data_IF_044301596179
#
_entry.id   IF_044301596179
#
_cell.length_a   1.000
_cell.length_b   1.000
_cell.length_c   1.000
_cell.angle_alpha   90.00
_cell.angle_beta   90.00
_cell.angle_gamma   90.00
#
_symmetry.space_group_name_H-M   'P 1'
#
loop_
_entity.id
_entity.type
_entity.pdbx_description
1 polymer ?
#
# COMPACT_ATOMS: atom_id res chain seq x y z
N UNK A 1 29.22 -68.79 -9.94
CA UNK A 1 27.14 -68.43 -9.69
C UNK A 1 27.22 -67.72 -8.19
N UNK A 2 27.91 -68.11 -7.19
CA UNK A 2 28.06 -67.37 -5.98
C UNK A 2 28.60 -66.46 -5.51
N UNK A 3 29.64 -66.00 -6.73
CA UNK A 3 30.54 -64.60 -6.40
C UNK A 3 29.49 -63.41 -7.46
N UNK A 4 28.57 -63.83 -8.01
CA UNK A 4 27.39 -63.01 -9.00
C UNK A 4 26.01 -62.78 -7.76
N UNK A 5 25.88 -63.33 -6.77
CA UNK A 5 24.76 -62.99 -6.24
C UNK A 5 25.38 -62.58 -4.58
N UNK A 6 26.61 -62.99 -4.43
CA UNK A 6 27.36 -61.57 -3.31
C UNK A 6 27.48 -60.39 -4.05
N UNK A 7 27.37 -59.97 -4.79
CA UNK A 7 27.40 -58.66 -5.57
C UNK A 7 26.42 -57.68 -5.78
N UNK A 8 25.58 -58.90 -6.43
CA UNK A 8 23.94 -58.29 -5.95
C UNK A 8 23.60 -57.84 -4.44
N UNK A 9 24.05 -58.96 -3.93
CA UNK A 9 23.29 -58.62 -2.08
C UNK A 9 24.00 -57.19 -1.09
N UNK A 10 25.33 -57.07 -1.81
CA UNK A 10 25.91 -55.96 -1.76
C UNK A 10 25.09 -54.81 -2.16
N UNK A 11 24.95 -54.73 -3.62
CA UNK A 11 24.80 -53.49 -3.74
C UNK A 11 23.19 -53.53 -3.61
N UNK A 12 22.66 -54.35 -3.06
CA UNK A 12 21.03 -54.21 -2.40
C UNK A 12 21.07 -53.58 -1.00
N UNK A 13 21.90 -53.82 -0.48
CA UNK A 13 22.60 -53.17 0.80
C UNK A 13 23.63 -51.54 0.89
N UNK A 14 23.65 -51.52 -0.35
CA UNK A 14 24.36 -49.73 -0.63
C UNK A 14 22.83 -48.65 -1.03
N UNK A 15 22.37 -49.55 -1.52
CA UNK A 15 21.02 -48.56 -1.84
C UNK A 15 20.49 -48.47 -0.88
N UNK A 16 20.19 -49.76 0.03
CA UNK A 16 19.05 -49.92 0.99
C UNK A 16 19.80 -49.24 2.26
N UNK A 17 19.65 -47.90 2.69
CA UNK A 17 19.80 -47.15 3.74
C UNK A 17 20.75 -45.95 4.16
N UNK A 18 20.08 -44.65 3.56
CA UNK A 18 20.13 -43.31 4.48
C UNK A 18 19.29 -42.54 3.88
N UNK A 19 17.98 -42.15 4.41
CA UNK A 19 17.07 -40.86 4.23
C UNK A 19 18.17 -40.34 5.41
N UNK A 20 18.77 -39.70 5.05
CA UNK A 20 19.44 -38.61 6.00
C UNK A 20 18.54 -37.57 6.44
N UNK A 21 18.19 -37.00 7.78
CA UNK A 21 17.03 -36.54 8.43
C UNK A 21 17.17 -34.99 7.41
N UNK A 22 18.51 -34.73 7.28
CA UNK A 22 18.92 -33.73 6.69
C UNK A 22 18.64 -33.39 5.28
N UNK A 23 18.47 -34.62 4.57
CA UNK A 23 18.23 -34.77 3.08
C UNK A 23 16.98 -34.45 3.02
N UNK A 24 16.26 -34.85 4.24
CA UNK A 24 14.40 -34.91 3.88
C UNK A 24 14.18 -33.29 4.02
N UNK A 25 14.61 -32.51 4.98
CA UNK A 25 14.77 -30.97 5.41
C UNK A 25 14.64 -30.13 4.52
N UNK A 26 15.75 -30.64 3.67
CA UNK A 26 16.08 -30.06 2.31
C UNK A 26 15.81 -29.92 1.36
N UNK A 27 15.32 -31.06 1.26
CA UNK A 27 14.48 -31.37 0.01
C UNK A 27 13.20 -30.70 -0.25
N UNK A 28 12.18 -30.46 1.61
CA UNK A 28 10.96 -29.58 2.02
C UNK A 28 11.67 -28.45 1.98
N UNK A 29 12.86 -27.76 1.95
CA UNK A 29 13.28 -26.23 1.61
C UNK A 29 13.23 -26.28 0.25
N UNK A 30 14.04 -26.94 -0.85
CA UNK A 30 14.36 -26.80 -2.45
C UNK A 30 12.57 -26.84 -2.91
N UNK A 31 11.66 -27.86 -1.90
CA UNK A 31 9.91 -28.00 -3.03
C UNK A 31 9.54 -26.40 -2.56
N UNK A 32 10.03 -25.75 -1.50
CA UNK A 32 9.03 -24.54 -0.91
C UNK A 32 9.63 -23.75 -1.98
N UNK A 33 10.77 -23.78 -1.80
CA UNK A 33 11.31 -22.79 -2.79
C UNK A 33 11.39 -22.59 -4.42
N UNK A 34 11.07 -24.08 -4.96
CA UNK A 34 10.35 -24.20 -5.98
C UNK A 34 8.74 -23.53 -6.09
N UNK A 35 7.93 -23.84 -5.32
CA UNK A 35 6.99 -23.64 -5.15
C UNK A 35 6.72 -21.94 -5.12
N UNK A 36 7.47 -21.58 -4.22
CA UNK A 36 7.59 -20.31 -4.40
C UNK A 36 7.83 -19.09 -5.80
N UNK A 37 9.11 -20.22 -6.42
CA UNK A 37 9.89 -19.46 -7.79
C UNK A 37 8.37 -19.56 -8.45
N UNK A 38 7.76 -20.54 -8.73
CA UNK A 38 6.42 -21.17 -9.46
C UNK A 38 5.59 -20.07 -9.54
N UNK A 39 5.21 -19.86 -8.13
CA UNK A 39 3.82 -18.48 -8.04
C UNK A 39 4.77 -17.08 -8.84
N UNK A 40 5.93 -16.74 -8.38
CA UNK A 40 6.49 -15.57 -8.87
C UNK A 40 6.48 -15.29 -10.47
N UNK A 41 6.90 -16.92 -10.74
CA UNK A 41 6.97 -16.63 -12.98
C UNK A 41 5.48 -16.62 -13.53
N UNK A 42 4.26 -17.08 -12.29
CA UNK A 42 3.33 -16.86 -13.12
C UNK A 42 2.51 -15.59 -12.87
N UNK A 43 2.82 -15.38 -11.80
CA UNK A 43 2.39 -13.57 -11.98
C UNK A 43 3.17 -12.61 -12.67
N UNK A 44 4.50 -13.04 -12.97
CA UNK A 44 5.02 -11.92 -13.81
C UNK A 44 4.58 -12.13 -15.44
N UNK A 45 4.52 -13.43 -15.78
CA UNK A 45 3.46 -14.00 -17.11
C UNK A 45 2.12 -13.07 -16.71
N UNK A 46 1.15 -13.29 -16.39
CA UNK A 46 0.06 -12.40 -16.08
C UNK A 46 -0.08 -10.82 -15.66
N UNK A 47 1.07 -10.61 -15.49
CA UNK A 47 1.59 -9.33 -15.37
C UNK A 47 1.95 -8.76 -16.93
N UNK A 48 2.99 -9.67 -17.49
CA UNK A 48 3.65 -9.16 -18.65
C UNK A 48 1.89 -9.38 -19.46
N UNK A 49 1.34 -10.42 -19.09
CA UNK A 49 0.23 -10.32 -20.71
C UNK A 49 -0.82 -9.11 -20.41
N UNK A 50 -0.92 -8.59 -18.89
CA UNK A 50 -1.70 -6.93 -18.69
C UNK A 50 -1.07 -6.28 -19.67
N UNK A 51 0.29 -6.10 -19.33
CA UNK A 51 1.40 -4.47 -20.07
C UNK A 51 0.56 -5.29 -21.78
N UNK A 52 0.36 -6.30 -22.08
CA UNK A 52 0.15 -6.68 -23.65
C UNK A 52 -0.95 -5.48 -23.93
N UNK A 53 -1.76 -5.88 -23.37
CA UNK A 53 -3.59 -5.61 -23.16
C UNK A 53 -3.27 -4.23 -23.11
N UNK A 54 -2.71 -3.55 -21.67
CA UNK A 54 -2.96 -2.21 -21.74
C UNK A 54 -1.96 -1.37 -22.80
N UNK A 55 -0.93 -2.10 -23.34
CA UNK A 55 -0.36 -1.25 -24.72
C UNK A 55 -1.23 -1.42 -25.72
N UNK A 56 -1.78 -2.47 -25.95
CA UNK A 56 -2.76 -2.26 -27.28
C UNK A 56 -4.33 -1.28 -26.89
N UNK A 57 -4.28 -1.65 -25.23
CA UNK A 57 -5.66 0.01 -25.97
C UNK A 57 -5.21 1.12 -25.90
N UNK A 58 -3.92 1.77 -25.07
CA UNK A 58 -3.62 2.65 -24.93
C UNK A 58 -3.58 3.26 -26.70
N UNK A 59 -2.68 2.13 -27.56
CA UNK A 59 -2.43 2.51 -28.47
C UNK A 59 -3.62 2.89 -29.70
N UNK A 60 -5.34 2.15 -29.24
CA UNK A 60 -6.46 2.34 -29.24
C UNK A 60 -7.07 3.48 -29.44
N UNK A 61 -7.03 3.69 -27.98
CA UNK A 61 -7.63 5.51 -27.36
C UNK A 61 -6.21 6.91 -27.76
N UNK A 62 -4.77 6.48 -28.14
CA UNK A 62 -4.30 7.45 -29.57
C UNK A 62 -4.99 8.04 -29.84
N UNK A 63 -5.63 6.91 -31.16
CA UNK A 63 -6.53 7.80 -32.25
C UNK A 63 -7.60 8.46 -31.93
N UNK A 64 -8.55 8.34 -30.57
CA UNK A 64 -9.94 9.22 -29.99
C UNK A 64 -9.30 10.37 -29.41
N UNK A 65 -8.21 10.66 -28.96
CA UNK A 65 -7.82 12.50 -28.65
C UNK A 65 -7.70 13.20 -29.24
N UNK A 66 -8.13 13.37 -30.38
CA UNK A 66 -8.11 14.83 -30.79
C UNK A 66 -8.73 15.34 -30.61
N UNK A 67 -9.96 15.14 -30.19
CA UNK A 67 -11.42 16.21 -29.66
C UNK A 67 -10.73 16.44 -28.40
N UNK A 68 -9.69 15.84 -27.07
CA UNK A 68 -10.25 15.81 -25.77
C UNK A 68 -9.65 17.29 -25.68
N UNK A 69 -9.07 18.26 -26.42
CA UNK A 69 -8.34 19.64 -26.16
C UNK A 69 -9.12 20.82 -25.64
N UNK A 70 -10.38 20.51 -25.95
CA UNK A 70 -11.30 21.48 -25.35
C UNK A 70 -12.01 21.80 -24.21
N UNK A 71 -12.49 20.44 -23.93
CA UNK A 71 -12.66 20.05 -22.25
C UNK A 71 -11.59 20.52 -21.32
N UNK A 72 -10.43 19.84 -21.56
CA UNK A 72 -9.06 19.79 -20.56
C UNK A 72 -8.59 21.73 -20.42
N UNK A 73 -9.14 22.43 -21.61
CA UNK A 73 -9.30 24.35 -21.49
C UNK A 73 -10.35 25.15 -20.24
N UNK A 74 -11.07 24.52 -20.32
CA UNK A 74 -12.42 24.71 -19.48
C UNK A 74 -12.05 24.28 -17.91
N UNK A 75 -12.01 23.14 -17.62
CA UNK A 75 -11.65 22.35 -16.53
C UNK A 75 -10.25 23.56 -15.45
N UNK A 76 -9.41 23.57 -16.55
CA UNK A 76 -8.04 24.32 -16.38
C UNK A 76 -8.25 25.39 -16.09
N UNK A 77 -8.77 26.33 -16.61
CA UNK A 77 -9.11 28.15 -16.44
C UNK A 77 -10.30 28.21 -14.83
N UNK A 78 -11.09 27.41 -14.42
CA UNK A 78 -11.90 26.92 -13.16
C UNK A 78 -11.30 26.64 -12.12
N UNK A 79 -10.18 25.83 -12.27
CA UNK A 79 -9.72 24.92 -11.18
C UNK A 79 -7.52 25.76 -11.26
N UNK A 80 -7.39 26.26 -11.59
CA UNK A 80 -6.07 27.39 -11.67
C UNK A 80 -5.87 28.34 -9.92
N UNK A 81 -7.21 28.89 -9.96
CA UNK A 81 -7.74 29.24 -8.65
C UNK A 81 -7.32 28.88 -7.24
N UNK A 82 -8.36 27.57 -7.49
CA UNK A 82 -7.23 26.19 -6.22
C UNK A 82 -6.02 26.36 -6.21
N UNK A 83 -5.79 25.72 -7.06
CA UNK A 83 -4.38 25.85 -6.89
C UNK A 83 -3.26 26.92 -6.37
N UNK A 84 -4.15 28.11 -6.45
CA UNK A 84 -3.37 29.34 -5.93
C UNK A 84 -3.63 29.44 -4.31
N UNK A 85 -4.76 28.61 -3.51
CA UNK A 85 -4.47 28.43 -1.99
C UNK A 85 -4.56 27.06 -1.67
N UNK A 86 -3.67 26.79 -1.23
CA UNK A 86 -3.37 25.01 -0.73
C UNK A 86 -3.96 24.68 0.54
N UNK A 87 -4.51 26.03 0.83
CA UNK A 87 -5.59 25.75 1.94
C UNK A 87 -6.94 25.42 1.68
N UNK A 88 -7.16 25.85 0.78
CA UNK A 88 -8.88 25.54 -0.12
C UNK A 88 -8.77 23.99 -0.64
N UNK A 89 -7.55 23.79 -1.65
CA UNK A 89 -7.47 22.18 -1.73
C UNK A 89 -7.11 21.40 -0.55
N UNK A 90 -6.83 21.81 0.55
CA UNK A 90 -6.41 20.74 1.62
C UNK A 90 -7.90 20.46 2.13
N UNK A 91 -8.73 21.62 2.42
CA UNK A 91 -10.59 21.66 2.88
C UNK A 91 -11.13 21.03 1.94
N UNK A 92 -10.97 21.04 0.68
CA UNK A 92 -11.76 20.48 -0.62
C UNK A 92 -11.47 18.85 -0.15
N UNK A 93 -10.62 18.53 -0.19
CA UNK A 93 -9.84 17.02 -0.10
C UNK A 93 -10.42 16.40 1.22
N UNK A 94 -10.56 17.12 2.40
CA UNK A 94 -10.58 16.79 3.76
C UNK A 94 -12.22 16.74 3.84
N UNK A 95 -13.41 17.80 2.83
CA UNK A 95 -14.46 17.31 3.12
C UNK A 95 -14.98 16.60 1.99
N UNK A 96 -14.22 16.26 1.28
CA UNK A 96 -14.34 15.02 -0.22
C UNK A 96 -14.34 13.87 0.78
N UNK A 97 -13.50 13.90 1.34
CA UNK A 97 -12.99 12.54 2.32
C UNK A 97 -14.78 11.77 3.31
N UNK A 98 -15.14 12.97 3.38
CA UNK A 98 -16.17 12.77 4.18
C UNK A 98 -15.97 12.27 5.90
N UNK A 99 -14.55 12.79 6.09
CA UNK A 99 -14.58 11.86 7.13
C UNK A 99 -15.42 12.09 9.16
N UNK A 100 -16.12 13.06 8.38
CA UNK A 100 -16.92 13.00 9.62
C UNK A 100 -18.74 11.96 9.87
N UNK A 101 -18.71 11.46 8.38
CA UNK A 101 -19.61 10.43 8.36
C UNK A 101 -18.85 8.75 8.34
N UNK A 102 -18.03 8.82 7.47
CA UNK A 102 -17.45 8.08 6.76
C UNK A 102 -16.43 7.89 7.86
N UNK A 103 -15.95 6.42 7.68
CA UNK A 103 -14.43 5.85 8.40
C UNK A 103 -13.06 6.40 7.67
N UNK A 104 -12.14 5.89 7.80
CA UNK A 104 -11.17 6.44 7.50
C UNK A 104 -10.58 5.84 6.14
N UNK A 105 -10.89 4.45 6.98
CA UNK A 105 -10.44 3.25 5.68
C UNK A 105 -11.30 3.57 4.16
N UNK A 106 -12.69 3.59 4.70
CA UNK A 106 -13.90 3.54 3.18
C UNK A 106 -13.56 4.83 2.57
N UNK A 107 -13.28 5.89 3.03
CA UNK A 107 -12.40 7.60 2.17
C UNK A 107 -11.49 7.23 1.83
N UNK A 108 -10.53 6.47 2.04
CA UNK A 108 -9.58 5.56 1.43
C UNK A 108 -9.86 5.01 -0.16
N UNK A 109 -11.36 3.96 -0.07
CA UNK A 109 -11.11 3.17 -0.73
C UNK A 109 -11.96 3.91 -1.66
N UNK A 110 -13.05 4.59 -1.15
CA UNK A 110 -13.95 5.18 -2.03
C UNK A 110 -13.58 6.58 -2.73
N UNK A 111 -12.22 7.25 -2.48
CA UNK A 111 -11.75 8.67 -2.96
C UNK A 111 -10.27 8.17 -3.52
N UNK A 112 -9.96 6.65 -3.44
CA UNK A 112 -9.04 6.20 -4.59
C UNK A 112 -8.54 6.43 -5.91
N UNK A 113 -9.60 7.51 -6.18
CA UNK A 113 -9.28 8.05 -7.17
C UNK A 113 -8.09 8.98 -7.28
N UNK A 114 -7.75 9.62 -5.89
CA UNK A 114 -6.38 10.58 -5.00
C UNK A 114 -5.59 9.63 -5.52
N UNK A 115 -5.54 7.77 -5.57
CA UNK A 115 -4.38 7.34 -5.34
C UNK A 115 -3.88 6.56 -6.38
N UNK A 116 -4.77 6.97 -6.99
CA UNK A 116 -4.23 6.16 -8.56
C UNK A 116 -4.29 6.79 -9.59
N UNK A 117 -2.75 6.20 -10.49
CA UNK A 117 -2.61 6.90 -11.20
C UNK A 117 -3.78 7.20 -12.56
N UNK A 118 -4.13 8.70 -12.26
CA UNK A 118 -5.40 9.13 -13.17
C UNK A 118 -4.42 9.28 -14.40
N UNK A 119 -4.93 8.43 -15.56
CA UNK A 119 -4.58 8.66 -16.49
C UNK A 119 -5.30 8.93 -17.78
N UNK A 120 -5.29 10.67 -18.18
CA UNK A 120 -6.31 11.41 -18.59
C UNK A 120 -6.42 11.24 -20.20
N UNK A 121 -5.31 10.51 -20.63
CA UNK A 121 -5.37 9.72 -21.80
C UNK A 121 -6.33 8.61 -22.36
N UNK A 122 -6.86 7.96 -21.31
CA UNK A 122 -7.64 6.88 -21.37
C UNK A 122 -9.09 7.68 -21.18
N UNK A 123 -9.06 8.67 -20.27
CA UNK A 123 -11.06 8.94 -19.64
C UNK A 123 -11.28 10.40 -19.62
N UNK A 124 -10.60 11.68 -20.27
CA UNK A 124 -10.76 12.78 -19.90
C UNK A 124 -10.32 13.58 -18.60
N UNK A 125 -11.32 14.02 -18.39
CA UNK A 125 -11.50 14.89 -17.08
C UNK A 125 -12.89 14.98 -16.90
N UNK A 126 -13.89 14.32 -16.52
CA UNK A 126 -15.72 14.34 -16.10
C UNK A 126 -16.16 15.34 -15.18
N UNK A 127 -15.12 15.22 -13.97
CA UNK A 127 -15.39 16.27 -12.32
C UNK A 127 -14.08 16.69 -11.93
N UNK A 128 -14.35 17.30 -10.86
CA UNK A 128 -12.97 17.89 -10.18
C UNK A 128 -12.32 17.27 -9.76
N UNK A 129 -13.03 15.89 -8.87
CA UNK A 129 -12.00 15.09 -8.59
C UNK A 129 -11.14 14.35 -9.24
N UNK A 130 -11.23 14.18 -10.64
CA UNK A 130 -10.76 13.59 -11.73
C UNK A 130 -9.61 14.50 -11.73
N UNK A 131 -9.51 15.76 -12.28
CA UNK A 131 -8.31 16.86 -12.11
C UNK A 131 -7.64 16.88 -11.18
N UNK A 132 -7.80 16.87 -9.92
CA UNK A 132 -7.37 16.75 -8.50
C UNK A 132 -6.38 15.34 -8.48
N UNK A 133 -7.16 14.30 -8.87
CA UNK A 133 -6.62 13.32 -8.56
C UNK A 133 -5.40 12.96 -9.99
N UNK A 134 -6.02 13.72 -10.76
CA UNK A 134 -3.93 13.60 -12.05
C UNK A 134 -3.40 14.91 -11.31
N UNK A 135 -3.67 15.91 -11.00
CA UNK A 135 -2.74 16.53 -10.64
C UNK A 135 -1.86 15.91 -9.03
N UNK A 136 -2.99 14.96 -8.42
CA UNK A 136 -2.03 14.42 -7.43
C UNK A 136 -1.31 13.28 -7.67
N UNK A 137 -1.69 12.76 -8.89
CA UNK A 137 -0.70 11.54 -9.69
C UNK A 137 0.57 12.45 -10.06
N UNK A 138 0.65 13.47 -10.45
CA UNK A 138 1.64 13.83 -10.96
C UNK A 138 3.00 14.80 -10.08
N UNK A 139 2.42 14.71 -8.99
CA UNK A 139 3.40 14.73 -7.74
C UNK A 139 4.85 13.87 -7.78
N UNK A 140 5.55 14.78 -8.46
CA UNK A 140 6.72 14.19 -7.45
C UNK A 140 6.84 13.83 -6.25
N UNK A 141 6.94 12.60 -5.63
CA UNK A 141 6.95 12.06 -4.27
C UNK A 141 8.47 11.76 -3.82
N UNK A 142 9.47 12.37 -4.51
CA UNK A 142 10.73 12.50 -3.77
C UNK A 142 10.82 13.47 -2.30
N UNK A 143 11.39 12.54 -1.12
CA UNK A 143 12.03 13.46 -0.36
C UNK A 143 11.74 14.69 -0.29
N UNK A 144 12.88 14.87 -1.09
CA UNK A 144 13.17 16.61 -1.64
C UNK A 144 12.07 17.62 -2.30
N UNK A 145 11.07 16.69 -3.01
CA UNK A 145 10.08 17.57 -3.66
C UNK A 145 8.74 17.68 -2.44
N UNK A 146 8.54 16.70 -1.62
CA UNK A 146 7.73 16.70 -0.61
C UNK A 146 8.25 17.28 0.49
N UNK A 147 9.35 17.64 1.03
CA UNK A 147 10.13 18.68 1.81
C UNK A 147 9.44 20.18 1.30
N UNK A 148 9.54 20.53 0.08
CA UNK A 148 8.68 22.03 -0.79
C UNK A 148 7.42 21.94 -0.44
N UNK A 149 6.52 21.28 -0.36
CA UNK A 149 5.06 20.89 -0.48
C UNK A 149 4.23 20.88 1.14
N UNK A 150 5.03 19.64 1.88
CA UNK A 150 4.88 19.63 2.91
C UNK A 150 5.40 21.04 3.95
N UNK A 151 5.55 22.23 3.62
CA UNK A 151 5.80 23.67 4.60
C UNK A 151 5.37 23.38 6.01
N UNK A 152 5.71 23.81 6.83
CA UNK A 152 5.64 24.23 8.23
C UNK A 152 4.18 24.56 8.11
N UNK A 153 3.99 26.05 7.40
CA UNK A 153 2.37 26.68 6.89
C UNK A 153 1.26 25.21 6.97
N UNK A 154 1.65 24.40 5.67
CA UNK A 154 1.26 23.82 5.03
C UNK A 154 0.54 22.63 5.98
N UNK A 155 1.45 21.66 7.11
CA UNK A 155 1.35 21.02 8.32
C UNK A 155 0.63 21.54 9.16
N UNK A 156 0.79 22.72 9.64
CA UNK A 156 -0.15 23.16 10.41
C UNK A 156 -1.70 23.64 10.07
N UNK A 157 -1.91 23.77 8.71
CA UNK A 157 -3.24 23.90 8.53
C UNK A 157 -3.74 22.21 8.28
N UNK A 158 -3.52 21.46 8.11
CA UNK A 158 -3.81 20.10 8.06
C UNK A 158 -3.78 19.33 9.28
N UNK A 159 -2.89 19.72 10.71
CA UNK A 159 -2.78 19.43 11.76
C UNK A 159 -4.34 20.09 12.55
N UNK A 160 -4.56 21.54 12.14
CA UNK A 160 -5.81 22.19 12.66
C UNK A 160 -7.10 21.69 12.24
N UNK A 161 -7.11 21.04 11.04
CA UNK A 161 -8.26 20.22 10.89
C UNK A 161 -8.63 18.54 11.47
N UNK A 162 -8.16 18.76 12.51
CA UNK A 162 -8.14 17.59 13.45
C UNK A 162 -7.45 17.69 14.94
N UNK A 163 -7.10 18.62 15.22
CA UNK A 163 -6.56 19.34 16.56
C UNK A 163 -8.21 19.43 17.53
N UNK A 164 -8.70 20.23 16.89
CA UNK A 164 -9.62 20.82 17.54
C UNK A 164 -11.27 19.81 17.35
N UNK A 165 -11.32 18.45 17.22
CA UNK A 165 -12.35 17.49 16.90
C UNK A 165 -11.97 16.18 17.29
N UNK A 166 -13.19 15.78 17.50
CA UNK A 166 -13.41 14.04 17.85
C UNK A 166 -12.51 13.03 16.39
N UNK A 167 -12.73 13.91 15.52
CA UNK A 167 -13.40 12.85 14.04
C UNK A 167 -11.48 12.14 14.21
N UNK A 168 -10.27 12.75 14.49
CA UNK A 168 -9.14 11.92 14.30
C UNK A 168 -9.52 10.34 14.86
N UNK A 169 -9.94 10.24 16.08
CA UNK A 169 -10.12 9.35 17.30
C UNK A 169 -11.31 8.42 16.56
N UNK A 170 -12.42 9.34 16.03
CA UNK A 170 -13.90 9.03 15.99
C UNK A 170 -14.26 8.26 14.77
N UNK A 171 -13.40 8.69 13.39
CA UNK A 171 -12.58 8.04 12.16
C UNK A 171 -12.46 6.92 11.94
N UNK A 172 -11.57 6.44 12.61
CA UNK A 172 -10.46 5.67 12.76
C UNK A 172 -9.09 6.08 11.87
N UNK A 173 -9.26 7.33 11.96
CA UNK A 173 -7.80 7.72 11.30
C UNK A 173 -6.73 7.71 12.21
N UNK A 174 -6.85 7.03 13.62
CA UNK A 174 -5.75 7.20 14.81
C UNK A 174 -5.43 5.80 14.86
N UNK A 175 -6.70 4.85 14.38
CA UNK A 175 -6.17 3.43 14.16
C UNK A 175 -5.41 3.21 13.47
N UNK A 176 -5.51 3.72 12.06
CA UNK A 176 -4.91 3.51 10.76
C UNK A 176 -3.44 3.99 10.89
N UNK A 177 -3.06 5.66 11.28
CA UNK A 177 -1.98 5.99 11.65
C UNK A 177 -1.61 5.11 12.52
N UNK A 178 -1.89 4.86 13.73
CA UNK A 178 -1.10 3.36 14.90
C UNK A 178 -0.44 2.66 13.95
N UNK A 179 -1.32 1.81 13.85
CA UNK A 179 -0.98 0.52 12.79
C UNK A 179 -0.43 0.60 11.82
N UNK A 180 -0.42 2.10 10.94
CA UNK A 180 0.69 2.15 9.72
C UNK A 180 2.27 2.65 10.05
N UNK A 181 2.39 2.84 11.00
CA UNK A 181 3.59 3.50 12.50
C UNK A 181 4.40 1.72 12.39
N UNK A 182 3.67 1.10 12.88
CA UNK A 182 4.22 -0.08 13.40
C UNK A 182 4.46 -1.30 12.35
N UNK A 183 3.85 -1.22 11.42
CA UNK A 183 3.79 -1.97 10.31
C UNK A 183 5.44 -1.23 9.46
N UNK A 184 5.33 -0.32 9.45
CA UNK A 184 6.97 0.67 9.08
C UNK A 184 7.67 -0.11 9.82
N UNK A 185 7.45 0.03 11.33
CA UNK A 185 8.94 -0.61 11.80
C UNK A 185 8.95 -1.80 11.90
N UNK A 186 8.21 -3.01 11.89
CA UNK A 186 7.80 -4.20 11.11
C UNK A 186 8.69 -4.27 10.44
N UNK A 187 8.44 -3.49 9.20
CA UNK A 187 9.06 -4.56 7.89
C UNK A 187 10.20 -3.32 7.29
N UNK A 188 10.75 -2.11 7.98
CA UNK A 188 11.53 -1.19 7.36
C UNK A 188 12.87 -1.94 7.13
N UNK A 189 13.20 -2.98 7.75
CA UNK A 189 14.74 -4.00 7.22
C UNK A 189 14.10 -5.50 6.60
N UNK A 190 13.30 -5.62 6.38
CA UNK A 190 12.72 -6.66 5.09
C UNK A 190 12.44 -6.04 3.59
N UNK A 191 13.21 -5.94 3.14
CA UNK A 191 13.19 -5.40 1.77
C UNK A 191 12.74 -6.26 0.76
N UNK A 192 13.30 -7.44 0.67
CA UNK A 192 12.38 -8.30 -0.17
C UNK A 192 11.10 -8.73 0.16
N UNK A 193 11.00 -8.60 1.57
CA UNK A 193 9.75 -8.95 1.67
C UNK A 193 8.21 -7.59 1.23
N UNK A 194 9.12 -6.15 1.14
CA UNK A 194 8.67 -5.21 0.66
C UNK A 194 8.72 -5.20 -1.02
N UNK A 195 9.18 -5.57 -1.62
CA UNK A 195 9.06 -5.67 -3.11
C UNK A 195 8.65 -6.92 -3.29
N UNK A 196 8.37 -7.95 -2.70
CA UNK A 196 7.14 -8.94 -2.58
C UNK A 196 5.63 -8.57 -3.07
N UNK A 197 5.47 -7.17 -1.97
CA UNK A 197 4.16 -7.27 -1.67
C UNK A 197 3.90 -5.87 -2.38
N UNK A 198 5.12 -5.39 -2.99
CA UNK A 198 5.00 -4.38 -3.76
C UNK A 198 4.09 -4.88 -5.70
N UNK A 199 5.07 -6.51 -5.87
CA UNK A 199 5.10 -6.77 -7.51
C UNK A 199 3.45 -7.69 -7.15
N UNK A 200 3.09 -8.33 -6.39
CA UNK A 200 1.65 -8.41 -6.07
C UNK A 200 0.64 -7.29 -5.96
N UNK A 201 0.65 -6.37 -5.65
CA UNK A 201 -0.34 -5.52 -5.28
C UNK A 201 -0.11 -4.56 -7.12
N UNK A 202 0.93 -4.14 -7.62
CA UNK A 202 0.80 -3.82 -9.11
C UNK A 202 0.23 -5.10 -10.35
N UNK A 203 0.79 -6.16 -9.58
CA UNK A 203 -0.26 -7.06 -10.55
C UNK A 203 -1.47 -7.26 -10.29
N UNK A 204 -1.85 -6.11 -9.49
CA UNK A 204 -3.49 -6.64 -8.87
C UNK A 204 -4.30 -8.07 -8.67
N UNK A 205 -2.72 -8.51 -7.89
CA UNK A 205 -3.49 -9.96 -7.53
C UNK A 205 -3.81 -9.49 -6.01
N UNK A 206 -5.01 -9.09 -5.94
CA UNK A 206 -5.47 -8.90 -4.74
C UNK A 206 -5.54 -10.34 -3.85
N UNK A 207 -5.97 -10.97 -4.45
CA UNK A 207 -6.46 -12.20 -3.52
C UNK A 207 -4.71 -12.65 -2.46
N UNK A 208 -4.14 -12.96 -3.43
CA UNK A 208 -2.32 -13.23 -2.90
C UNK A 208 -1.81 -11.75 -2.13
N UNK A 209 -1.45 -11.33 -2.67
CA UNK A 209 -1.47 -10.28 -1.79
C UNK A 209 -2.29 -9.86 -0.20
N UNK A 210 -3.62 -10.43 -0.56
CA UNK A 210 -4.33 -10.56 0.92
C UNK A 210 -3.60 -11.99 1.75
N UNK A 211 -3.71 -13.25 1.11
CA UNK A 211 -3.22 -13.43 1.70
C UNK A 211 -1.76 -13.57 2.70
N UNK A 212 -0.81 -13.25 1.88
CA UNK A 212 0.89 -12.77 2.39
C UNK A 212 0.17 -11.48 3.28
N UNK A 213 -0.37 -10.43 3.05
CA UNK A 213 -0.28 -9.52 4.70
C UNK A 213 -0.70 -10.08 5.15
N UNK A 214 -1.83 -10.64 5.42
CA UNK A 214 -2.55 -11.48 6.63
C UNK A 214 -1.74 -12.19 7.47
N UNK A 215 -1.23 -12.90 6.50
CA UNK A 215 -0.28 -14.35 7.18
C UNK A 215 0.74 -13.69 8.23
N UNK A 216 1.49 -12.30 7.72
CA UNK A 216 2.63 -11.39 8.05
C UNK A 216 1.69 -10.30 8.95
N UNK A 217 0.91 -10.29 9.06
CA UNK A 217 0.02 -8.79 10.26
C UNK A 217 0.56 -9.30 11.59
N UNK A 218 1.38 -8.40 12.67
CA UNK A 218 1.29 -9.02 13.82
C UNK A 218 -0.22 -8.50 14.16
N UNK A 219 -0.23 -9.91 15.50
CA UNK A 219 -1.17 -9.87 16.48
C UNK A 219 -1.47 -8.30 17.07
N UNK A 220 -0.84 -7.21 17.25
CA UNK A 220 -0.74 -6.39 17.59
C UNK A 220 -1.49 -4.95 16.50
N UNK A 221 -0.97 -5.37 15.28
CA UNK A 221 -1.21 -4.63 14.52
C UNK A 221 -2.96 -5.11 14.24
N UNK A 222 -3.29 -5.78 14.01
CA UNK A 222 -4.49 -6.61 13.98
C UNK A 222 -5.33 -6.43 14.82
N UNK A 223 -5.31 -6.07 15.95
CA UNK A 223 -5.56 -5.76 17.52
C UNK A 223 -6.29 -4.31 17.06
N UNK A 224 -5.54 -3.59 17.08
CA UNK A 224 -6.08 -1.78 16.42
C UNK A 224 -6.91 -2.02 15.25
N UNK A 225 -6.57 -2.79 14.30
CA UNK A 225 -7.44 -2.36 13.18
C UNK A 225 -8.86 -3.38 13.27
N UNK A 226 -9.35 -3.83 14.51
CA UNK A 226 -9.96 -4.43 15.05
C UNK A 226 -11.71 -3.63 15.30
N UNK A 227 -12.63 -3.74 14.57
CA UNK A 227 -13.57 -2.84 14.58
C UNK A 227 -13.51 -2.24 15.84
N UNK A 228 -13.42 -2.69 17.11
CA UNK A 228 -13.99 -2.48 18.24
C UNK A 228 -13.28 -1.52 18.53
N UNK A 229 -12.02 -1.27 18.45
CA UNK A 229 -10.64 -0.86 18.73
C UNK A 229 -10.61 0.88 17.02
N UNK A 230 -11.29 0.19 16.30
CA UNK A 230 -10.80 1.59 14.87
C UNK A 230 -11.74 2.64 15.40
N UNK A 231 -13.02 2.63 14.89
CA UNK A 231 -13.99 3.57 14.39
C UNK A 231 -14.74 4.03 15.49
N UNK A 232 -15.73 4.65 16.18
CA UNK A 232 -17.15 4.92 16.75
C UNK A 232 -18.00 5.05 15.82
N UNK A 233 -18.09 5.06 14.60
CA UNK A 233 -19.12 4.99 13.48
C UNK A 233 -20.08 3.90 13.86
N UNK A 234 -21.51 3.62 13.35
CA UNK A 234 -21.79 2.32 12.98
C UNK A 234 -22.06 1.28 11.70
N UNK A 235 -21.45 -0.09 12.43
CA UNK A 235 -21.27 -0.75 11.45
C UNK A 235 -21.86 -1.05 9.42
N UNK A 236 -22.79 -0.31 9.46
CA UNK A 236 -23.37 -0.36 8.00
C UNK A 236 -22.42 0.63 6.99
N UNK A 237 -21.29 -0.60 6.30
CA UNK A 237 -20.74 -0.36 4.95
C UNK A 237 -19.39 -0.25 5.45
N UNK A 238 -18.27 -1.06 6.27
CA UNK A 238 -17.35 -0.74 6.70
C UNK A 238 -15.93 -1.69 5.94
N UNK A 239 -14.59 -1.28 5.88
CA UNK A 239 -14.02 -2.50 5.06
C UNK A 239 -13.95 -3.38 6.50
N UNK A 240 -13.45 -4.64 5.75
CA UNK A 240 -13.30 -5.51 6.85
C UNK A 240 -12.07 -5.26 7.22
N UNK A 241 -11.24 -5.85 8.06
CA UNK A 241 -9.74 -6.15 9.01
C UNK A 241 -9.10 -6.12 7.51
N UNK A 242 -9.42 -7.60 7.27
CA UNK A 242 -8.45 -7.73 6.15
C UNK A 242 -8.13 -6.56 5.19
N UNK A 243 -9.37 -5.85 4.41
CA UNK A 243 -9.10 -4.98 3.45
C UNK A 243 -8.20 -3.73 4.20
N UNK A 244 -8.22 -3.42 5.39
CA UNK A 244 -7.17 -2.14 6.30
C UNK A 244 -6.08 -2.66 6.11
N UNK A 245 -5.58 -4.08 6.60
CA UNK A 245 -4.37 -4.61 6.88
C UNK A 245 -3.41 -4.20 5.08
N UNK A 246 -4.30 -4.94 4.58
CA UNK A 246 -4.17 -4.98 2.70
C UNK A 246 -3.88 -3.47 2.07
N UNK A 247 -4.61 -2.55 2.29
CA UNK A 247 -3.97 -0.95 2.07
C UNK A 247 -2.86 -0.63 3.10
N UNK A 248 -2.63 -0.67 4.23
CA UNK A 248 -1.64 -0.04 5.00
C UNK A 248 -0.43 -1.52 4.32
N UNK A 249 -0.31 -2.51 4.28
CA UNK A 249 0.91 -3.41 3.52
C UNK A 249 1.47 -2.76 2.25
N UNK A 250 0.11 -2.30 1.31
CA UNK A 250 0.34 -1.93 0.54
C UNK A 250 0.82 -0.86 0.11
N UNK A 251 0.52 0.74 0.93
CA UNK A 251 1.08 1.18 1.17
C UNK A 251 1.94 1.54 1.00
N UNK A 252 2.84 1.22 2.20
CA UNK A 252 4.70 0.72 2.87
C UNK A 252 5.14 0.24 1.70
N UNK A 253 4.81 -0.76 0.97
CA UNK A 253 5.79 -1.34 -0.55
C UNK A 253 5.83 -0.51 -0.97
N UNK A 254 4.92 0.05 -1.42
CA UNK A 254 4.93 1.35 -2.76
C UNK A 254 5.29 2.63 -2.15
N UNK A 255 5.63 3.13 -0.58
CA UNK A 255 6.58 4.25 -0.66
C UNK A 255 8.39 3.30 -0.84
N UNK A 256 7.76 2.11 -0.26
CA UNK A 256 9.34 1.47 -0.16
C UNK A 256 10.34 1.70 -1.59
N UNK A 257 9.12 1.17 -2.79
CA UNK A 257 9.48 1.23 -4.09
C UNK A 257 9.75 2.82 -4.55
N UNK A 258 9.18 3.12 -4.25
CA UNK A 258 9.34 5.19 -4.34
C UNK A 258 10.20 5.54 -4.01
N UNK A 259 11.35 4.67 -3.14
CA UNK A 259 12.43 5.70 -2.29
C UNK A 259 12.03 6.50 -0.96
N UNK A 260 10.78 7.04 -0.83
CA UNK A 260 10.43 7.98 0.52
C UNK A 260 9.81 7.45 1.64
N UNK A 261 9.22 6.18 1.59
CA UNK A 261 9.53 5.66 3.04
C UNK A 261 9.59 6.33 4.05
N UNK A 262 11.32 6.11 4.20
CA UNK A 262 11.68 6.77 5.85
C UNK A 262 10.96 8.19 5.82
N UNK A 263 10.92 8.96 4.90
CA UNK A 263 10.70 10.49 5.26
C UNK A 263 9.41 10.22 5.29
N UNK A 264 8.45 9.30 4.83
CA UNK A 264 6.55 9.40 4.56
C UNK A 264 6.64 8.69 6.45
N UNK A 265 7.37 7.79 6.60
CA UNK A 265 7.21 7.41 8.08
C UNK A 265 7.15 8.84 9.13
N UNK A 266 8.35 9.52 8.87
CA UNK A 266 8.11 11.13 9.84
C UNK A 266 7.37 11.65 9.95
N UNK A 267 6.69 12.25 8.62
CA UNK A 267 5.64 13.08 9.08
C UNK A 267 4.24 12.92 8.97
N UNK A 268 4.35 10.66 9.05
CA UNK A 268 3.35 10.19 9.47
C UNK A 268 3.25 10.18 11.19
N UNK A 269 4.44 9.84 11.47
CA UNK A 269 5.14 10.01 13.01
C UNK A 269 4.88 11.66 13.42
N UNK A 270 4.99 12.49 12.80
CA UNK A 270 5.09 14.06 13.50
C UNK A 270 3.48 14.66 13.75
N UNK A 271 2.86 13.96 12.41
CA UNK A 271 1.19 14.19 12.39
C UNK A 271 0.48 13.44 13.27
N UNK A 272 0.69 12.22 14.21
CA UNK A 272 0.48 11.37 15.29
C UNK A 272 0.65 12.01 16.10
N UNK A 273 2.36 12.65 17.02
CA UNK A 273 2.67 13.65 17.83
C UNK A 273 1.51 14.83 17.73
N UNK A 274 1.36 15.44 16.72
CA UNK A 274 0.98 16.90 17.10
C UNK A 274 -0.45 16.44 16.88
N UNK A 275 -1.05 15.82 16.25
CA UNK A 275 -2.66 15.78 16.69
C UNK A 275 -3.47 14.55 17.82
N UNK A 276 -2.71 14.00 17.92
CA UNK A 276 -3.28 13.11 19.40
C UNK A 276 -3.13 13.17 20.40
N UNK A 277 -2.04 14.46 20.65
CA UNK A 277 -2.03 14.92 22.21
C UNK A 277 -1.47 13.98 23.39
N UNK A 278 -0.97 12.60 22.14
CA UNK A 278 0.02 11.91 23.13
C UNK A 278 1.34 12.52 23.16
N UNK A 279 1.52 13.08 24.27
CA UNK A 279 3.43 12.81 24.91
C UNK A 279 4.32 11.44 24.84
N UNK A 280 4.67 10.76 23.20
CA UNK A 280 5.02 9.80 23.58
C UNK A 280 6.14 10.15 24.45
N UNK A 281 6.00 9.18 25.81
CA UNK A 281 7.11 8.85 26.82
C UNK A 281 7.99 8.21 26.26
N UNK A 282 9.00 8.93 25.62
CA UNK A 282 10.32 7.69 25.51
C UNK A 282 10.47 7.70 26.78
N UNK A 283 10.70 6.19 26.99
CA UNK A 283 11.50 5.88 28.30
C UNK A 283 13.15 6.30 28.29
N UNK A 284 13.30 7.15 28.81
CA UNK A 284 14.47 7.54 29.01
C UNK A 284 14.73 6.51 30.16
N UNK A 285 15.52 5.56 29.17
CA UNK A 285 16.47 4.39 30.10
C UNK A 285 17.30 5.63 30.69
N UNK A 286 17.36 6.02 31.83
CA UNK A 286 18.03 6.26 32.99
C UNK A 286 18.06 5.26 33.98
N UNK A 287 19.21 4.42 33.99
CA UNK A 287 20.61 4.15 34.54
C UNK A 287 21.31 3.11 34.53
#
# INVERSE_FOLDING_TARGET
MIKKSILCLLLLVIVSCNKDKNTSDKITELENQIKHQKIINTSLEEYNEQLKRSKENLKNKKSESLELKKTISFVIAESLDILSDKKEMIQYVFDDFDIKTNDAGRAIAMNSSFFYCYNPDLFGFDTKDDYYSFLISKIDRSPENLRKILTPQVKDNIYSLFKNNNIYKESGSEAMLKASLLIYEDLREQEDLMAQIYTLGVAQNRTKTLELVSEIASEEVQSILKYENYTSYDRAGYLKLQDRIWYLYTFWARRHHEGNADYVYELLKEFHTNVAAEELVTDDIEL
#
